data_IF_971923773717
#
_entry.id   IF_971923773717
#
_cell.length_a   1.000
_cell.length_b   1.000
_cell.length_c   1.000
_cell.angle_alpha   90.00
_cell.angle_beta   90.00
_cell.angle_gamma   90.00
#
_symmetry.space_group_name_H-M   'P 1'
#
loop_
_entity.id
_entity.type
_entity.pdbx_description
1 polymer ?
#
# COMPACT_ATOMS: atom_id res chain seq x y z
N UNK A 1 -8.02 -4.68 25.40
CA UNK A 1 -6.95 -5.87 23.83
C UNK A 1 -5.68 -5.88 24.13
N UNK A 2 -5.25 -6.68 24.58
CA UNK A 2 -3.97 -7.01 24.57
C UNK A 2 -2.92 -7.13 23.10
N UNK A 3 -2.11 -6.08 22.65
CA UNK A 3 -1.67 -6.50 21.33
C UNK A 3 -0.29 -7.29 21.35
N UNK A 4 0.19 -7.26 21.97
CA UNK A 4 1.83 -7.55 22.37
C UNK A 4 1.41 -9.46 21.95
N UNK A 5 0.45 -9.85 21.90
CA UNK A 5 0.22 -11.10 21.12
C UNK A 5 0.56 -11.39 19.99
N UNK A 6 0.63 -10.16 18.83
CA UNK A 6 0.61 -10.03 17.57
C UNK A 6 2.17 -9.75 17.17
N UNK A 7 2.84 -8.72 18.51
CA UNK A 7 4.33 -8.62 18.10
C UNK A 7 5.39 -9.44 17.33
N UNK A 8 5.30 -10.56 17.81
CA UNK A 8 6.00 -11.71 16.86
C UNK A 8 5.64 -11.73 15.29
N UNK A 9 4.56 -11.74 15.08
CA UNK A 9 4.43 -11.81 13.21
C UNK A 9 4.49 -10.74 13.35
N UNK A 10 4.28 -9.25 13.83
CA UNK A 10 4.62 -7.96 13.31
C UNK A 10 6.02 -7.81 12.88
N UNK A 11 7.04 -8.36 13.89
CA UNK A 11 8.58 -7.95 13.52
C UNK A 11 8.95 -9.55 12.33
N UNK A 12 8.15 -10.75 11.67
CA UNK A 12 8.55 -11.49 11.43
C UNK A 12 7.87 -10.78 9.72
N UNK A 13 7.09 -10.22 9.38
CA UNK A 13 6.21 -9.23 8.44
C UNK A 13 7.66 -8.13 8.12
N UNK A 14 7.61 -7.52 8.74
CA UNK A 14 8.62 -6.40 8.89
C UNK A 14 10.12 -6.65 7.84
N UNK A 15 10.77 -8.29 8.73
CA UNK A 15 11.75 -8.14 8.51
C UNK A 15 11.60 -9.12 6.88
N UNK A 16 10.88 -9.70 6.58
CA UNK A 16 10.23 -10.20 5.29
C UNK A 16 10.77 -9.23 4.47
N UNK A 17 9.63 -8.22 4.47
CA UNK A 17 9.54 -6.96 3.36
C UNK A 17 10.81 -6.34 3.02
N UNK A 18 11.30 -6.11 4.43
CA UNK A 18 12.71 -5.22 4.46
C UNK A 18 14.40 -6.03 3.68
N UNK A 19 13.94 -7.62 3.56
CA UNK A 19 14.98 -8.49 2.60
C UNK A 19 14.18 -8.30 1.64
N UNK A 20 13.24 -8.49 1.01
CA UNK A 20 12.95 -7.98 -0.23
C UNK A 20 13.03 -6.79 -0.54
N UNK A 21 12.90 -5.52 -0.14
CA UNK A 21 13.28 -4.62 -0.68
C UNK A 21 14.43 -4.11 -0.73
N UNK A 22 15.63 -4.76 0.30
CA UNK A 22 17.07 -4.73 -0.38
C UNK A 22 17.60 -5.61 -1.14
N UNK A 23 16.78 -6.76 -1.70
CA UNK A 23 17.17 -7.51 -2.95
C UNK A 23 16.78 -7.06 -4.33
N UNK A 24 15.22 -6.40 -3.99
CA UNK A 24 14.78 -5.97 -5.22
C UNK A 24 13.98 -4.51 -5.59
N UNK A 25 14.88 -4.46 -4.62
CA UNK A 25 15.09 -2.28 -4.30
C UNK A 25 13.29 -1.91 -4.95
N UNK A 26 13.50 -0.36 -4.93
CA UNK A 26 11.87 0.14 -5.03
C UNK A 26 11.22 -0.26 -6.57
N UNK A 27 10.43 -1.75 -6.29
CA UNK A 27 10.02 -2.21 -7.70
C UNK A 27 8.56 -3.26 -6.99
N UNK A 28 7.93 -3.19 -7.79
CA UNK A 28 6.15 -4.10 -7.46
C UNK A 28 7.06 -5.71 -6.80
N UNK A 29 8.19 -6.02 -7.31
CA UNK A 29 8.32 -7.32 -6.69
C UNK A 29 9.00 -7.05 -4.71
N UNK A 30 9.44 -5.82 -5.07
CA UNK A 30 9.75 -5.67 -3.92
C UNK A 30 8.73 -5.51 -2.49
N UNK A 31 7.70 -5.36 -2.98
CA UNK A 31 6.18 -5.47 -2.01
C UNK A 31 5.72 -6.55 -2.26
N UNK A 32 5.92 -7.49 -2.81
CA UNK A 32 5.08 -9.38 -3.21
C UNK A 32 4.13 -8.61 -4.33
N UNK A 33 3.68 -7.46 -4.35
CA UNK A 33 2.02 -7.13 -4.97
C UNK A 33 1.49 -7.20 -6.13
N UNK A 34 2.11 -8.18 -7.14
CA UNK A 34 2.14 -8.74 -7.94
C UNK A 34 2.91 -8.21 -9.50
N UNK A 35 2.11 -7.86 -10.73
CA UNK A 35 2.75 -7.31 -11.72
C UNK A 35 1.78 -5.90 -11.72
N UNK A 36 2.54 -5.04 -12.32
CA UNK A 36 1.90 -3.46 -12.59
C UNK A 36 0.61 -4.11 -13.08
N UNK A 37 -0.10 -4.75 -14.43
CA UNK A 37 -1.20 -4.77 -14.63
C UNK A 37 -2.07 -5.52 -13.85
N UNK A 38 -1.75 -6.81 -12.82
CA UNK A 38 -2.61 -6.91 -11.87
C UNK A 38 -2.89 -6.11 -10.40
N UNK A 39 -2.03 -5.34 -10.57
CA UNK A 39 -2.00 -4.09 -9.67
C UNK A 39 -3.54 -2.76 -10.03
N UNK A 40 -2.97 -2.84 -11.40
CA UNK A 40 -4.19 -1.54 -12.12
C UNK A 40 -5.25 -1.77 -11.83
N UNK A 41 -5.80 -3.57 -12.53
CA UNK A 41 -7.06 -3.69 -12.34
C UNK A 41 -7.27 -4.22 -11.00
N UNK A 42 -6.52 -5.04 -9.58
CA UNK A 42 -7.06 -4.58 -8.47
C UNK A 42 -7.37 -3.46 -8.26
N UNK A 43 -6.79 -2.52 -8.27
CA UNK A 43 -6.97 -0.35 -7.79
C UNK A 43 -8.53 -0.46 -8.95
N UNK A 44 -8.63 -0.96 -9.78
CA UNK A 44 -9.62 -0.03 -10.85
C UNK A 44 -11.04 -0.99 -10.11
N UNK A 45 -10.55 -2.23 -9.58
CA UNK A 45 -12.03 -3.04 -9.29
C UNK A 45 -12.17 -2.21 -7.66
N UNK A 46 -11.28 -1.79 -6.50
CA UNK A 46 -11.55 -1.82 -5.74
C UNK A 46 -12.00 -0.10 -5.34
N UNK A 47 -11.68 0.34 -6.20
CA UNK A 47 -12.67 1.90 -6.82
C UNK A 47 -13.70 1.79 -7.17
N UNK A 48 -14.54 1.13 -7.25
CA UNK A 48 -15.78 0.05 -7.65
C UNK A 48 -17.18 0.50 -6.59
N UNK A 49 -16.13 0.48 -5.54
CA UNK A 49 -17.22 0.70 -4.43
C UNK A 49 -18.19 1.81 -4.29
N UNK A 50 -17.68 2.65 -5.10
CA UNK A 50 -18.11 4.10 -5.45
C UNK A 50 -17.67 5.16 -5.85
N UNK A 51 -18.46 6.45 -5.61
CA UNK A 51 -18.04 7.70 -5.88
C UNK A 51 -17.10 8.10 -5.01
N UNK A 52 -15.42 8.20 -5.40
CA UNK A 52 -14.39 8.64 -4.51
C UNK A 52 -14.15 9.97 -4.32
N UNK A 53 -14.55 10.77 -5.34
CA UNK A 53 -14.47 11.88 -5.40
C UNK A 53 -15.42 13.07 -4.11
N UNK A 54 -14.28 13.69 -3.90
CA UNK A 54 -14.89 14.54 -2.26
C UNK A 54 -14.60 13.61 -0.78
N UNK A 55 -14.15 12.14 -1.41
CA UNK A 55 -14.15 11.59 0.07
C UNK A 55 -12.58 11.09 0.16
N UNK A 56 -12.78 11.09 1.86
CA UNK A 56 -11.61 11.07 2.58
C UNK A 56 -11.21 9.42 2.47
N UNK A 57 -10.37 8.97 1.97
CA UNK A 57 -9.57 7.22 1.69
C UNK A 57 -8.73 6.84 2.79
N UNK A 58 -8.54 6.00 3.68
CA UNK A 58 -7.24 5.62 4.43
C UNK A 58 -6.67 4.44 3.41
N UNK A 59 -5.65 3.87 3.13
CA UNK A 59 -4.78 2.84 2.39
C UNK A 59 -4.11 2.07 3.22
N UNK A 60 -4.69 0.95 3.40
CA UNK A 60 -4.01 0.25 4.84
C UNK A 60 -2.96 -0.71 4.00
N UNK A 61 -1.80 -0.79 4.37
CA UNK A 61 -0.64 -1.56 3.52
C UNK A 61 -0.80 -0.51 2.51
N UNK A 62 -0.43 0.52 2.04
CA UNK A 62 -0.40 1.37 1.09
C UNK A 62 0.75 1.03 0.10
N UNK A 63 2.21 0.82 0.77
CA UNK A 63 3.45 0.23 -0.03
C UNK A 63 3.63 1.56 -0.26
N UNK A 64 4.30 1.44 -1.55
CA UNK A 64 4.86 2.67 -2.09
C UNK A 64 3.62 3.73 -2.54
N UNK A 65 2.90 3.67 -2.24
CA UNK A 65 1.25 4.41 -2.86
C UNK A 65 0.93 4.43 -4.09
N UNK A 66 1.12 2.84 -4.80
CA UNK A 66 0.39 3.15 -5.70
C UNK A 66 -0.68 3.36 -6.15
N UNK A 67 -1.78 3.33 -4.81
CA UNK A 67 -3.14 3.33 -4.99
C UNK A 67 -3.14 4.67 -5.22
N UNK A 68 -2.84 5.56 -4.37
CA UNK A 68 -2.74 7.29 -4.63
C UNK A 68 -1.91 7.35 -6.27
N UNK A 69 -1.10 6.47 -6.82
CA UNK A 69 -1.20 7.09 -8.41
C UNK A 69 -1.91 6.78 -8.85
N UNK A 70 -2.79 5.63 -8.87
CA UNK A 70 -3.72 5.16 -9.62
C UNK A 70 -4.54 6.53 -9.62
N UNK A 71 -5.17 7.11 -8.71
CA UNK A 71 -6.23 8.30 -8.42
C UNK A 71 -5.94 9.30 -9.34
N UNK A 72 -4.54 9.55 -9.24
CA UNK A 72 -3.48 10.33 -10.27
C UNK A 72 -4.23 10.73 -11.58
N UNK A 73 -3.61 8.92 -12.20
CA UNK A 73 -4.01 8.87 -13.34
C UNK A 73 -5.44 8.89 -14.02
N UNK A 74 -6.45 8.39 -13.30
CA UNK A 74 -7.93 8.18 -13.50
C UNK A 74 -8.53 9.58 -13.15
N UNK A 75 -7.95 10.79 -12.79
CA UNK A 75 -8.17 11.90 -12.40
C UNK A 75 -9.56 11.49 -11.13
N UNK A 76 -9.08 10.64 -9.82
CA UNK A 76 -10.46 10.84 -8.79
C UNK A 76 -9.61 11.66 -8.08
N UNK A 77 -10.09 12.58 -7.49
CA UNK A 77 -10.53 13.89 -7.05
C UNK A 77 -10.84 13.26 -5.15
N UNK A 78 -10.03 12.81 -4.46
CA UNK A 78 -10.30 12.52 -3.38
C UNK A 78 -10.49 13.64 -2.23
N UNK A 79 -10.79 13.84 -1.02
CA UNK A 79 -10.45 15.40 -0.43
C UNK A 79 -9.06 14.99 0.02
N UNK A 80 -8.89 13.71 1.07
CA UNK A 80 -8.00 13.58 1.70
C UNK A 80 -7.55 12.01 1.62
N UNK A 81 -5.92 11.62 1.78
CA UNK A 81 -5.37 10.46 1.43
C UNK A 81 -4.51 10.07 2.23
N UNK A 82 -4.78 8.98 3.39
CA UNK A 82 -4.18 8.64 4.39
C UNK A 82 -3.38 7.31 4.04
N UNK A 83 -2.27 7.29 3.35
CA UNK A 83 -1.12 5.54 3.33
C UNK A 83 -0.56 5.54 4.86
N UNK A 84 -1.12 4.23 4.80
CA UNK A 84 -0.18 3.64 5.92
C UNK A 84 0.16 2.21 5.58
N UNK A 85 1.68 1.50 6.51
CA UNK A 85 2.07 0.40 6.07
C UNK A 85 2.91 0.43 7.54
N UNK A 86 2.58 -0.48 7.77
CA UNK A 86 3.13 -1.32 8.89
C UNK A 86 4.99 -1.18 9.25
N UNK A 87 5.48 -1.06 7.77
CA UNK A 87 7.24 -1.19 7.61
C UNK A 87 7.86 -0.18 7.64
N UNK A 88 8.06 0.77 8.49
CA UNK A 88 8.80 2.28 8.53
C UNK A 88 9.51 2.37 7.20
N UNK A 89 10.41 1.64 6.84
CA UNK A 89 11.11 1.45 5.84
C UNK A 89 10.59 1.78 4.56
N UNK A 90 9.22 1.06 4.13
CA UNK A 90 8.25 1.76 3.03
C UNK A 90 8.03 2.98 3.20
N UNK A 91 7.23 3.56 4.53
CA UNK A 91 6.50 4.56 4.57
C UNK A 91 7.33 5.58 3.94
N UNK A 92 9.48 5.89 4.44
CA UNK A 92 9.97 6.35 4.44
C UNK A 92 10.53 6.36 2.64
N UNK A 93 10.20 5.55 2.05
CA UNK A 93 10.33 5.70 0.73
C UNK A 93 9.20 6.21 -0.49
N UNK A 94 7.84 6.03 0.24
CA UNK A 94 6.77 6.28 -0.15
C UNK A 94 6.67 7.54 -0.63
#
# INVERSE_FOLDING_TARGET
MNLDKYTPDKRRIIKLYNERLAKHGYTVRGLASGTRGRQFLRFKMVCEVGDLNGKSVLDMGCGFGALLDFFKQEGIQVKEYVGWDINPKIVEIA
#
